data_IF_988733537146
#
_entry.id   IF_988733537146
#
_cell.length_a   1.000
_cell.length_b   1.000
_cell.length_c   1.000
_cell.angle_alpha   90.00
_cell.angle_beta   90.00
_cell.angle_gamma   90.00
#
_symmetry.space_group_name_H-M   'P 1'
#
loop_
_entity.id
_entity.type
_entity.pdbx_description
1 polymer ?
#
# COMPACT_ATOMS: atom_id res chain seq x y z
N UNK A 1 32.12 -31.93 20.81
CA UNK A 1 31.30 -30.48 21.04
C UNK A 1 31.30 -29.36 20.47
N UNK A 2 30.70 -28.84 19.77
CA UNK A 2 29.84 -27.39 19.43
C UNK A 2 28.64 -27.99 18.72
N UNK A 3 27.66 -27.72 19.40
CA UNK A 3 26.35 -28.06 19.66
C UNK A 3 25.38 -26.79 18.35
N UNK A 4 25.68 -27.91 16.99
CA UNK A 4 24.82 -27.16 16.38
C UNK A 4 23.24 -27.17 16.12
N UNK A 5 22.38 -25.84 16.72
CA UNK A 5 21.18 -25.97 16.92
C UNK A 5 20.04 -26.39 15.96
N UNK A 6 19.64 -27.63 15.86
CA UNK A 6 18.55 -28.17 15.06
C UNK A 6 17.25 -27.33 15.06
N UNK A 7 16.95 -26.86 13.95
CA UNK A 7 15.58 -26.64 13.19
C UNK A 7 15.53 -24.99 12.44
N UNK A 8 16.00 -24.45 12.37
CA UNK A 8 15.26 -23.08 11.34
C UNK A 8 15.48 -23.05 9.80
N UNK A 9 14.93 -22.93 9.14
CA UNK A 9 15.60 -22.57 7.30
C UNK A 9 16.25 -21.43 7.81
N UNK A 10 17.42 -21.37 6.89
CA UNK A 10 18.62 -20.41 7.04
C UNK A 10 18.19 -20.08 5.84
N UNK A 11 18.12 -18.62 5.74
CA UNK A 11 17.75 -17.52 4.88
C UNK A 11 16.81 -17.37 3.60
N UNK A 12 15.81 -16.68 4.24
CA UNK A 12 15.23 -15.79 3.46
C UNK A 12 15.54 -14.78 2.85
N UNK A 13 15.97 -14.58 1.68
CA UNK A 13 16.66 -13.74 0.34
C UNK A 13 15.69 -12.56 0.89
N UNK A 14 17.17 -12.00 1.39
CA UNK A 14 16.64 -10.35 1.43
C UNK A 14 15.64 -9.86 0.59
N UNK A 15 14.98 -8.77 1.18
CA UNK A 15 13.82 -8.12 0.26
C UNK A 15 14.66 -7.31 -0.51
N UNK A 16 14.39 -7.25 -1.67
CA UNK A 16 15.23 -6.83 -2.52
C UNK A 16 15.08 -4.81 -2.60
N UNK A 17 16.13 -4.62 -2.92
CA UNK A 17 16.14 -2.82 -2.65
C UNK A 17 15.08 -2.11 -3.54
N UNK A 18 14.65 -2.74 -4.41
CA UNK A 18 13.49 -1.83 -5.18
C UNK A 18 12.14 -2.47 -4.66
N UNK A 19 12.07 -3.37 -3.99
CA UNK A 19 10.78 -3.64 -3.03
C UNK A 19 10.32 -2.73 -2.01
N UNK A 20 12.07 -2.50 -0.92
CA UNK A 20 11.84 -1.59 0.13
C UNK A 20 11.23 -0.58 -0.51
N UNK A 21 12.00 -0.06 -1.45
CA UNK A 21 12.43 1.69 -2.13
C UNK A 21 10.29 1.85 -2.24
N UNK A 22 9.88 0.40 -3.01
CA UNK A 22 8.25 0.91 -3.60
C UNK A 22 7.40 0.69 -2.03
N UNK A 23 8.02 0.15 -1.35
CA UNK A 23 6.94 0.36 -0.24
C UNK A 23 7.07 1.71 0.94
N UNK A 24 8.53 2.05 0.61
CA UNK A 24 8.53 3.53 1.33
C UNK A 24 8.19 4.52 0.43
N UNK A 25 8.14 4.54 -0.92
CA UNK A 25 7.50 5.49 -1.65
C UNK A 25 5.60 5.38 -1.79
N UNK A 26 5.20 4.43 -1.46
CA UNK A 26 3.66 4.15 -0.77
C UNK A 26 3.41 4.48 0.35
N UNK A 27 4.34 4.52 1.46
CA UNK A 27 4.54 5.03 2.52
C UNK A 27 4.50 6.75 2.24
N UNK A 28 5.13 7.00 2.06
CA UNK A 28 5.62 8.41 1.48
C UNK A 28 4.34 9.41 0.98
N UNK A 29 3.55 8.43 -0.37
CA UNK A 29 2.66 8.66 -1.27
C UNK A 29 0.98 9.03 -0.25
N UNK A 30 0.96 8.00 1.21
CA UNK A 30 0.00 7.97 1.69
C UNK A 30 0.08 9.05 2.85
N UNK A 31 1.11 9.69 3.26
CA UNK A 31 1.30 10.44 4.02
C UNK A 31 1.01 11.82 3.59
N UNK A 32 1.47 12.09 2.52
CA UNK A 32 1.22 13.22 1.31
C UNK A 32 -0.06 13.99 1.12
N UNK A 33 -0.91 12.43 0.48
CA UNK A 33 -2.34 12.37 -0.20
C UNK A 33 -3.45 12.67 1.27
N UNK A 34 -2.85 11.66 1.81
CA UNK A 34 -3.86 12.07 3.81
C UNK A 34 -3.44 12.70 4.35
N UNK A 35 -2.33 13.55 4.39
CA UNK A 35 -2.57 15.10 5.02
C UNK A 35 -3.05 15.99 4.00
N UNK A 36 -3.21 15.58 2.65
CA UNK A 36 -3.98 16.85 2.55
C UNK A 36 -5.31 16.83 1.87
N UNK A 37 -5.87 15.98 1.83
CA UNK A 37 -7.20 15.16 2.20
C UNK A 37 -7.74 15.88 3.65
N UNK A 38 -7.08 15.76 4.93
CA UNK A 38 -7.35 15.85 6.36
C UNK A 38 -7.37 17.21 6.24
N UNK A 39 -6.32 18.30 5.55
CA UNK A 39 -6.15 19.56 6.19
C UNK A 39 -6.71 20.35 4.90
N UNK A 40 -7.15 20.01 4.04
CA UNK A 40 -7.95 20.62 3.02
C UNK A 40 -9.16 21.67 3.54
N UNK A 41 -9.30 22.89 3.27
CA UNK A 41 -10.04 23.49 4.22
C UNK A 41 -11.68 23.55 3.25
N UNK A 42 -11.61 22.75 2.11
CA UNK A 42 -13.04 22.58 1.31
C UNK A 42 -13.34 21.00 1.27
N UNK A 43 -12.64 20.28 2.17
CA UNK A 43 -13.04 18.85 2.57
C UNK A 43 -14.24 18.82 3.41
N UNK A 44 -15.52 17.94 3.29
CA UNK A 44 -16.09 17.68 3.89
C UNK A 44 -15.94 16.86 4.91
N UNK A 45 -16.35 16.40 6.09
CA UNK A 45 -15.94 15.44 7.30
C UNK A 45 -15.75 14.20 7.01
N UNK A 46 -16.42 13.48 5.98
CA UNK A 46 -16.19 11.93 5.37
C UNK A 46 -14.61 12.49 4.66
N UNK A 47 -14.60 13.36 3.82
CA UNK A 47 -13.27 13.67 3.10
C UNK A 47 -11.74 13.82 3.74
N UNK A 48 -12.53 14.64 4.96
CA UNK A 48 -11.15 14.43 6.24
C UNK A 48 -11.00 13.07 7.03
N UNK A 49 -12.13 12.57 7.00
CA UNK A 49 -12.29 11.00 7.42
C UNK A 49 -10.92 9.95 6.80
N UNK A 50 -11.04 10.11 5.53
CA UNK A 50 -10.54 9.61 4.14
C UNK A 50 -9.77 9.71 4.41
N UNK A 51 -9.03 10.75 4.39
CA UNK A 51 -7.43 11.14 4.60
C UNK A 51 -7.03 11.16 5.80
N UNK A 52 -7.68 10.97 6.67
CA UNK A 52 -6.93 10.10 7.88
C UNK A 52 -6.59 8.59 7.56
N UNK A 53 -7.31 8.24 7.53
CA UNK A 53 -7.55 6.18 7.02
C UNK A 53 -6.10 6.04 5.71
N UNK A 54 -6.09 7.16 4.77
CA UNK A 54 -5.29 7.10 4.04
C UNK A 54 -3.43 7.48 4.62
N UNK A 55 -3.46 8.36 5.32
CA UNK A 55 -2.35 8.51 6.33
C UNK A 55 -2.30 7.53 7.08
N UNK A 56 -3.17 6.84 7.98
CA UNK A 56 -2.91 5.66 8.68
C UNK A 56 -2.29 4.68 8.09
N UNK A 57 -3.04 4.29 6.74
CA UNK A 57 -2.02 3.43 6.15
C UNK A 57 -0.76 3.67 5.70
N UNK A 58 -0.45 4.62 5.60
CA UNK A 58 0.86 5.17 5.43
C UNK A 58 1.69 4.68 6.48
N UNK A 59 1.23 5.21 7.48
CA UNK A 59 1.89 4.28 9.23
C UNK A 59 2.04 2.47 8.88
N UNK A 60 1.42 2.23 8.21
CA UNK A 60 1.27 0.07 8.15
C UNK A 60 2.38 0.20 6.91
N UNK A 61 2.34 1.14 5.36
CA UNK A 61 3.36 0.74 4.50
C UNK A 61 4.45 0.93 5.36
N UNK A 62 4.98 2.55 5.87
CA UNK A 62 6.11 2.72 6.57
C UNK A 62 6.42 1.33 7.81
N UNK A 63 5.67 0.82 8.36
CA UNK A 63 6.29 -0.29 9.33
C UNK A 63 6.78 -1.48 8.01
N UNK A 64 5.93 -1.90 7.36
CA UNK A 64 5.89 -2.87 5.98
C UNK A 64 7.55 -2.76 5.19
N UNK A 65 7.93 -1.47 5.08
CA UNK A 65 8.87 -0.99 4.77
C UNK A 65 10.42 -1.39 5.56
N UNK A 66 10.15 -1.23 6.48
CA UNK A 66 11.28 -1.27 7.58
C UNK A 66 11.28 -2.72 8.16
N UNK A 67 10.32 -3.87 8.28
CA UNK A 67 10.49 -4.87 8.50
C UNK A 67 9.59 -5.84 7.65
N UNK A 68 10.35 -5.72 5.72
CA UNK A 68 8.89 -6.38 5.51
C UNK A 68 8.81 -8.22 4.78
N UNK A 69 9.74 -8.54 5.85
CA UNK A 69 9.44 -10.23 6.11
C UNK A 69 8.83 -10.60 6.82
N UNK A 70 8.48 -9.87 8.12
CA UNK A 70 7.41 -10.13 9.04
C UNK A 70 6.15 -9.44 8.71
N UNK A 71 6.22 -7.89 8.28
CA UNK A 71 4.84 -7.48 8.14
C UNK A 71 4.25 -7.55 6.40
N UNK A 72 4.74 -8.30 5.59
CA UNK A 72 3.52 -8.73 4.16
C UNK A 72 2.94 -8.87 3.96
N UNK A 73 2.33 -10.25 5.07
CA UNK A 73 0.60 -10.37 5.03
C UNK A 73 -0.26 -9.02 5.47
N UNK A 74 -0.04 -7.72 6.05
CA UNK A 74 -0.12 -6.77 6.16
C UNK A 74 -0.84 -6.20 5.29
N UNK A 75 -0.15 -5.95 4.47
CA UNK A 75 -0.38 -5.12 2.91
C UNK A 75 -1.29 -6.16 2.21
N UNK A 76 -2.04 -7.10 2.34
CA UNK A 76 -3.48 -7.35 2.03
C UNK A 76 -4.74 -6.09 2.43
N UNK A 77 -4.23 -6.06 3.94
CA UNK A 77 -5.51 -4.89 3.75
C UNK A 77 -5.58 -3.59 2.93
N UNK A 78 -4.02 -3.49 2.50
CA UNK A 78 -3.89 -2.04 1.05
C UNK A 78 -4.20 -2.49 -0.32
N UNK A 79 -4.12 -4.05 -0.39
CA UNK A 79 -4.61 -4.47 -2.11
C UNK A 79 -6.09 -4.23 -1.54
N UNK A 80 -6.91 -4.40 -0.87
CA UNK A 80 -7.96 -4.78 -0.71
C UNK A 80 -8.69 -3.09 -0.72
N UNK A 81 -7.95 -2.44 -0.06
CA UNK A 81 -7.91 -0.96 0.20
C UNK A 81 -8.19 -0.40 -1.07
N UNK A 82 -7.07 -0.25 -2.27
CA UNK A 82 -6.58 -0.15 -3.26
C UNK A 82 -7.78 -0.64 -4.27
N UNK A 83 -7.90 -1.69 -4.28
CA UNK A 83 -9.20 -2.47 -5.43
C UNK A 83 -10.43 -1.62 -5.30
N UNK A 84 -10.81 -1.72 -3.41
CA UNK A 84 -12.16 -1.46 -3.48
C UNK A 84 -12.37 0.03 -3.99
N UNK A 85 -11.21 0.89 -3.53
CA UNK A 85 -11.42 2.84 -4.14
C UNK A 85 -11.15 2.60 -5.73
N UNK A 86 -10.59 1.48 -6.05
CA UNK A 86 -10.64 1.75 -7.74
C UNK A 86 -11.69 1.10 -8.21
N UNK A 87 -12.20 0.44 -7.80
CA UNK A 87 -13.68 0.03 -8.25
C UNK A 87 -14.75 1.13 -8.03
N UNK A 88 -14.61 1.54 -6.40
CA UNK A 88 -15.89 2.49 -6.05
C UNK A 88 -15.97 3.76 -7.03
N UNK A 89 -14.69 4.28 -7.37
CA UNK A 89 -14.44 5.16 -7.83
C UNK A 89 -14.05 5.58 -9.75
N UNK A 90 -13.72 4.34 -10.59
CA UNK A 90 -13.84 3.82 -11.66
C UNK A 90 -14.84 4.61 -12.19
N UNK A 91 -16.05 4.47 -12.34
CA UNK A 91 -17.53 5.67 -12.66
C UNK A 91 -16.94 6.60 -13.20
N UNK A 92 -16.93 7.10 -12.01
CA UNK A 92 -16.86 8.71 -11.42
C UNK A 92 -15.45 9.10 -12.30
N UNK A 93 -14.47 8.59 -12.57
CA UNK A 93 -13.02 8.73 -13.35
C UNK A 93 -13.71 8.66 -14.80
N UNK A 94 -14.19 7.52 -15.33
CA UNK A 94 -14.28 6.95 -16.50
C UNK A 94 -15.49 6.90 -17.56
N UNK A 95 -16.57 7.50 -16.25
CA UNK A 95 -18.09 8.01 -17.57
C UNK A 95 -18.22 9.26 -17.82
N UNK A 96 -19.16 9.22 -18.81
CA UNK A 96 -19.56 10.43 -19.06
C UNK A 96 -19.22 11.81 -18.99
N UNK A 97 -19.06 12.33 -17.97
CA UNK A 97 -18.81 13.42 -17.32
C UNK A 97 -17.54 12.90 -16.54
N UNK A 98 -16.47 11.96 -16.80
CA UNK A 98 -15.36 11.45 -16.07
C UNK A 98 -14.55 12.75 -15.95
N UNK A 99 -14.18 12.65 -14.12
CA UNK A 99 -12.65 13.81 -14.21
C UNK A 99 -11.38 13.27 -14.48
N UNK A 100 -10.88 13.80 -14.76
CA UNK A 100 -9.27 13.52 -15.56
C UNK A 100 -8.57 13.34 -13.68
N UNK A 101 -8.69 13.66 -12.77
CA UNK A 101 -8.35 13.93 -11.79
C UNK A 101 -8.87 12.63 -10.76
N UNK A 102 -10.05 12.55 -10.75
CA UNK A 102 -10.30 10.96 -10.34
C UNK A 102 -9.79 9.86 -11.27
N UNK A 103 -10.13 9.81 -12.54
CA UNK A 103 -8.83 8.43 -13.32
C UNK A 103 -7.66 8.66 -12.91
N UNK A 104 -7.12 9.58 -12.63
CA UNK A 104 -5.40 9.71 -13.17
C UNK A 104 -4.97 8.62 -10.74
N UNK A 105 -6.13 9.04 -10.17
CA UNK A 105 -6.35 8.71 -8.94
C UNK A 105 -6.61 7.31 -8.96
N UNK A 106 -7.43 6.80 -9.46
CA UNK A 106 -7.90 5.34 -9.79
C UNK A 106 -6.78 4.81 -10.04
N UNK A 107 -6.04 5.32 -11.14
CA UNK A 107 -4.67 4.24 -12.18
C UNK A 107 -3.75 4.46 -11.12
N UNK A 108 -3.45 5.34 -10.08
CA UNK A 108 -2.20 5.47 -9.22
C UNK A 108 -2.71 4.27 -8.46
N UNK A 109 -4.47 4.30 -7.94
CA UNK A 109 -4.35 3.40 -6.89
C UNK A 109 -4.61 1.95 -7.37
N UNK A 110 -4.69 1.56 -8.70
CA UNK A 110 -4.42 0.20 -9.26
C UNK A 110 -2.72 0.06 -9.51
N UNK A 111 -2.09 0.48 -9.73
CA UNK A 111 -1.23 0.23 -9.75
C UNK A 111 -0.19 0.06 -8.07
N UNK A 112 -1.02 0.88 -7.42
CA UNK A 112 -0.11 0.40 -5.93
C UNK A 112 -0.89 -0.93 -5.40
N UNK A 113 -2.26 -1.04 -6.02
CA UNK A 113 -2.87 -2.74 -5.68
C UNK A 113 -1.77 -3.49 -6.61
N UNK A 114 -1.79 -3.36 -7.41
CA UNK A 114 -0.89 -3.99 -8.30
C UNK A 114 0.77 -4.95 -7.93
N UNK A 115 1.18 -3.49 -7.71
CA UNK A 115 2.98 -3.52 -6.69
C UNK A 115 2.65 -4.10 -5.25
N UNK A 116 1.45 -3.94 -4.37
CA UNK A 116 1.53 -4.61 -3.34
C UNK A 116 0.98 -6.28 -3.36
N UNK A 117 0.09 -6.46 -4.67
CA UNK A 117 -0.36 -7.91 -4.99
C UNK A 117 1.47 -8.64 -5.30
N UNK A 118 1.85 -7.63 -6.57
CA UNK A 118 3.07 -8.57 -7.30
C UNK A 118 3.94 -8.60 -5.90
N UNK A 119 4.33 -7.94 -4.51
CA UNK A 119 5.21 -7.78 -3.79
C UNK A 119 5.03 -9.52 -2.92
N UNK A 120 3.74 -9.62 -2.78
CA UNK A 120 3.19 -10.78 -1.87
C UNK A 120 3.05 -11.95 -2.89
N UNK A 121 3.03 -11.54 -4.22
CA UNK A 121 3.02 -12.85 -4.80
C UNK A 121 4.65 -13.58 -4.62
N UNK A 122 5.71 -12.46 -5.28
CA UNK A 122 6.85 -12.89 -5.02
C UNK A 122 7.88 -13.26 -4.03
N UNK A 123 6.69 -13.15 -2.66
CA UNK A 123 6.83 -13.59 -1.62
C UNK A 123 6.32 -15.04 -1.28
N UNK A 124 5.32 -15.16 -1.93
CA UNK A 124 4.28 -17.00 -1.18
C UNK A 124 4.99 -17.53 -2.02
N UNK A 125 5.96 -17.64 -2.98
CA UNK A 125 6.83 -19.43 -3.97
C UNK A 125 7.64 -19.64 -2.88
N UNK A 126 7.92 -18.94 -1.78
CA UNK A 126 8.88 -19.71 -0.87
C UNK A 126 7.46 -20.08 0.87
N UNK A 127 6.31 -20.63 0.28
CA UNK A 127 5.09 -21.16 1.64
C UNK A 127 5.24 -22.58 1.22
#
# INVERSE_FOLDING_TARGET
MNEGRLGAPIGRRPVGQGWRLFLWLAAAFNFVVGLLGMLSPAASFDARLIGLFVFAFGIVYLQAARDPERLAPVLWAGVIAKVGTAALFAPQGFGADGSLLVASAVVIDALFAVGFLAFLLSRGGDL
#
